data_IF_898097820419
#
_entry.id   IF_898097820419
#
_cell.length_a   1.000
_cell.length_b   1.000
_cell.length_c   1.000
_cell.angle_alpha   90.00
_cell.angle_beta   90.00
_cell.angle_gamma   90.00
#
_symmetry.space_group_name_H-M   'P 1'
#
loop_
_entity.id
_entity.type
_entity.pdbx_description
1 polymer ?
#
# COMPACT_ATOMS: atom_id res chain seq x y z
N UNK A 1 -0.92 6.40 17.98
CA UNK A 1 -0.16 7.48 17.91
C UNK A 1 0.86 7.19 16.40
N UNK A 2 0.04 7.63 15.10
CA UNK A 2 0.94 7.12 13.93
C UNK A 2 2.37 7.94 13.77
N UNK A 3 3.47 6.92 13.97
CA UNK A 3 4.76 7.30 13.77
C UNK A 3 5.07 8.47 12.86
N UNK A 4 5.33 9.21 13.18
CA UNK A 4 6.36 10.73 12.32
C UNK A 4 6.50 10.03 11.15
N UNK A 5 6.23 9.98 10.24
CA UNK A 5 6.93 9.67 9.25
C UNK A 5 7.29 10.68 7.91
N UNK A 6 8.81 10.32 8.20
CA UNK A 6 10.06 11.64 7.16
C UNK A 6 9.48 11.83 6.09
N UNK A 7 10.27 12.47 5.04
CA UNK A 7 9.55 12.94 3.95
C UNK A 7 9.24 11.65 3.14
N UNK A 8 8.92 11.23 2.27
CA UNK A 8 7.94 10.41 1.33
C UNK A 8 8.96 10.00 0.55
N UNK A 9 9.47 11.14 -0.31
CA UNK A 9 10.53 11.27 -1.70
C UNK A 9 11.75 10.31 -1.08
N UNK A 10 11.56 10.70 0.30
CA UNK A 10 13.38 10.39 0.65
C UNK A 10 13.47 8.38 1.12
N UNK A 11 12.28 8.50 1.53
CA UNK A 11 12.17 6.61 1.13
C UNK A 11 12.50 6.55 0.23
N UNK A 12 11.33 6.67 -0.81
CA UNK A 12 11.45 6.20 -2.32
C UNK A 12 12.98 5.79 -2.89
N UNK A 13 13.75 7.22 -2.57
CA UNK A 13 14.96 7.42 -3.09
C UNK A 13 16.02 6.72 -2.31
N UNK A 14 15.77 5.90 -1.26
CA UNK A 14 16.20 5.23 -0.41
C UNK A 14 16.42 3.97 -1.04
N UNK A 15 14.72 3.04 -1.25
CA UNK A 15 14.00 2.01 -1.59
C UNK A 15 14.97 2.13 -3.35
N UNK A 16 14.72 2.59 -4.15
CA UNK A 16 15.39 2.95 -5.42
C UNK A 16 13.81 2.34 -6.25
N UNK A 17 12.56 1.99 -5.97
CA UNK A 17 11.83 1.27 -6.23
C UNK A 17 10.40 2.64 -6.35
N UNK A 18 9.25 2.29 -6.92
CA UNK A 18 8.37 3.60 -6.93
C UNK A 18 7.74 2.47 -5.75
N UNK A 19 6.43 3.57 -5.37
CA UNK A 19 5.77 3.05 -4.25
C UNK A 19 4.16 3.83 -3.99
N UNK A 20 3.74 3.37 -5.18
CA UNK A 20 2.35 3.90 -5.06
C UNK A 20 1.27 4.60 -4.14
N UNK A 21 1.25 3.04 -3.68
CA UNK A 21 0.54 3.53 -2.50
C UNK A 21 0.99 4.43 -1.02
N UNK A 22 2.28 5.19 -1.07
CA UNK A 22 2.62 6.06 -0.17
C UNK A 22 2.50 7.82 -1.06
N UNK A 23 2.90 7.49 -2.12
CA UNK A 23 2.96 9.27 -2.65
C UNK A 23 2.63 9.19 -4.27
N UNK A 24 1.94 10.31 -4.81
CA UNK A 24 1.97 10.34 -6.24
C UNK A 24 2.93 10.65 -7.04
N UNK A 25 4.27 11.37 -6.22
CA UNK A 25 5.37 12.21 -6.37
C UNK A 25 6.94 11.21 -7.04
N UNK A 26 7.28 11.23 -8.22
CA UNK A 26 8.17 10.37 -8.77
C UNK A 26 9.63 11.06 -8.37
N UNK A 27 10.56 10.05 -8.16
CA UNK A 27 11.78 10.46 -8.02
C UNK A 27 12.76 10.93 -9.28
N UNK A 28 12.30 10.74 -10.36
CA UNK A 28 12.68 11.03 -11.98
C UNK A 28 13.97 12.31 -11.94
N UNK A 29 13.67 13.54 -10.82
CA UNK A 29 14.68 14.50 -10.77
C UNK A 29 16.11 14.46 -10.15
N UNK A 30 15.77 13.47 -9.12
CA UNK A 30 16.87 12.66 -7.92
C UNK A 30 16.73 11.66 -7.93
N UNK A 31 17.51 10.41 -9.26
CA UNK A 31 16.92 9.14 -9.08
C UNK A 31 18.13 8.18 -8.12
N UNK A 32 18.80 9.32 -6.97
CA UNK A 32 20.13 8.62 -6.05
C UNK A 32 19.80 8.44 -4.52
N UNK A 33 20.16 8.05 -4.03
CA UNK A 33 20.08 7.73 -2.73
C UNK A 33 19.94 9.02 -2.04
N UNK A 34 19.25 9.19 -0.49
CA UNK A 34 19.35 11.01 -0.08
C UNK A 34 20.88 10.38 1.18
N UNK A 35 20.95 11.56 1.17
CA UNK A 35 22.07 12.22 1.98
C UNK A 35 23.91 11.85 1.57
N UNK A 36 24.83 11.90 2.20
CA UNK A 36 25.81 11.52 2.11
C UNK A 36 26.04 10.29 0.49
N UNK A 37 25.06 9.43 0.73
CA UNK A 37 25.36 8.39 0.08
C UNK A 37 24.51 8.76 -1.55
N UNK A 38 24.27 10.28 -2.14
CA UNK A 38 24.05 10.85 -3.45
C UNK A 38 25.23 10.34 -4.30
N UNK A 39 24.95 11.23 -4.92
CA UNK A 39 25.65 11.43 -6.64
C UNK A 39 27.37 11.39 -5.93
N UNK A 40 27.92 12.48 -5.52
CA UNK A 40 28.70 13.37 -4.47
C UNK A 40 29.70 11.82 -3.81
N UNK A 41 28.52 11.16 -2.79
CA UNK A 41 29.14 10.23 -2.37
C UNK A 41 29.40 8.98 -2.74
N UNK A 42 29.38 8.43 -4.22
CA UNK A 42 29.63 7.58 -4.80
C UNK A 42 31.41 7.56 -5.50
N UNK A 43 32.41 8.92 -5.22
CA UNK A 43 33.36 8.90 -5.25
C UNK A 43 34.23 8.10 -5.22
N UNK A 44 34.95 7.21 -5.76
CA UNK A 44 35.46 6.19 -5.72
C UNK A 44 35.63 4.55 -4.75
N UNK A 45 34.37 4.29 -4.12
CA UNK A 45 34.13 3.37 -3.40
C UNK A 45 33.15 2.59 -4.33
N UNK A 46 33.44 1.48 -5.01
CA UNK A 46 32.71 0.72 -5.89
C UNK A 46 31.78 0.30 -5.07
N UNK A 47 30.14 0.10 -5.57
CA UNK A 47 28.76 0.15 -5.15
C UNK A 47 29.31 -1.71 -4.08
N UNK A 48 29.17 -0.95 -2.58
CA UNK A 48 29.31 -2.52 -1.80
C UNK A 48 28.13 -3.46 -2.35
N UNK A 49 28.41 -4.49 -2.06
CA UNK A 49 27.85 -5.67 -2.81
C UNK A 49 26.41 -5.68 -1.37
N UNK A 50 25.45 -5.49 -1.57
CA UNK A 50 24.49 -5.57 -0.38
C UNK A 50 24.73 -7.07 -0.26
N UNK A 51 24.47 -7.21 1.03
CA UNK A 51 24.10 -8.48 2.02
C UNK A 51 23.10 -8.62 1.99
N UNK A 52 22.91 -10.33 1.71
CA UNK A 52 21.78 -10.61 2.02
C UNK A 52 20.54 -10.80 2.71
N UNK A 53 20.99 -10.16 4.31
CA UNK A 53 20.19 -9.59 5.11
C UNK A 53 19.19 -8.03 4.59
N UNK A 54 20.55 -7.48 3.93
CA UNK A 54 20.53 -5.86 3.69
C UNK A 54 19.66 -5.69 2.41
N UNK A 55 19.74 -6.78 1.48
CA UNK A 55 18.63 -7.14 0.37
C UNK A 55 17.18 -7.37 1.25
N UNK A 56 16.82 -8.57 1.83
CA UNK A 56 15.96 -9.17 2.33
C UNK A 56 14.91 -7.69 3.43
N UNK A 57 15.52 -7.42 4.33
CA UNK A 57 15.80 -5.75 4.70
C UNK A 57 14.98 -4.83 4.06
N UNK A 58 15.69 -4.32 3.11
CA UNK A 58 15.14 -3.78 2.00
C UNK A 58 13.48 -4.03 1.07
N UNK A 59 13.25 -5.76 1.02
CA UNK A 59 11.69 -5.95 0.67
C UNK A 59 10.65 -5.62 1.40
N UNK A 60 11.11 -5.98 2.38
CA UNK A 60 10.56 -6.04 4.11
C UNK A 60 9.96 -4.46 4.06
N UNK A 61 11.01 -3.38 4.16
CA UNK A 61 10.60 -2.11 4.31
C UNK A 61 9.60 -1.45 2.82
N UNK A 62 9.79 -2.10 1.69
CA UNK A 62 8.71 -1.52 0.89
C UNK A 62 7.50 -2.02 0.83
N UNK A 63 7.20 -2.96 1.22
CA UNK A 63 5.93 -3.56 1.91
C UNK A 63 5.50 -2.68 3.14
N UNK A 64 6.44 -2.69 4.17
CA UNK A 64 6.13 -1.59 5.00
C UNK A 64 5.56 -0.30 4.77
N UNK A 65 6.38 0.38 4.05
CA UNK A 65 6.26 1.80 3.93
C UNK A 65 5.25 1.69 2.58
N UNK A 66 4.95 1.28 1.41
CA UNK A 66 3.92 1.18 0.69
C UNK A 66 2.54 1.19 1.15
N UNK A 67 2.43 0.12 2.24
CA UNK A 67 1.02 0.12 2.94
C UNK A 67 0.53 0.62 3.96
N UNK A 68 2.16 1.34 4.36
CA UNK A 68 1.98 1.98 5.40
C UNK A 68 1.50 1.62 6.88
N UNK A 69 1.53 0.33 6.94
CA UNK A 69 2.07 -0.49 8.35
C UNK A 69 2.75 -0.34 9.50
N UNK A 70 2.69 -0.59 10.63
CA UNK A 70 3.65 -0.81 10.99
C UNK A 70 4.57 -1.59 11.49
N UNK A 71 5.69 -2.39 12.14
CA UNK A 71 6.44 -3.17 11.90
C UNK A 71 5.62 -4.58 12.76
N UNK A 72 4.71 -3.84 14.06
CA UNK A 72 3.82 -4.82 14.19
C UNK A 72 2.91 -5.31 14.20
N UNK A 73 2.21 -5.00 13.40
CA UNK A 73 1.39 -4.71 12.33
C UNK A 73 1.56 -6.14 11.18
N UNK A 74 2.74 -5.52 10.71
CA UNK A 74 3.64 -6.26 9.35
C UNK A 74 3.84 -7.85 10.22
N UNK A 75 4.15 -7.77 11.36
CA UNK A 75 4.57 -9.04 12.24
C UNK A 75 3.16 -9.71 12.54
N UNK A 76 2.40 -9.55 12.55
CA UNK A 76 0.99 -10.11 13.01
C UNK A 76 0.44 -10.76 11.74
N UNK A 77 0.59 -9.73 10.46
CA UNK A 77 0.28 -10.47 8.93
C UNK A 77 0.95 -11.77 8.87
N UNK A 78 2.23 -11.24 8.84
CA UNK A 78 3.00 -12.73 8.50
C UNK A 78 2.42 -14.05 9.23
N UNK A 79 2.46 -13.61 10.62
CA UNK A 79 2.03 -14.74 11.50
C UNK A 79 0.59 -15.28 10.96
N UNK A 80 -0.32 -14.65 10.90
CA UNK A 80 -1.91 -15.06 9.55
C UNK A 80 -1.18 -15.90 8.58
N UNK A 81 -0.40 -15.02 7.52
CA UNK A 81 -0.34 -15.89 6.16
C UNK A 81 0.51 -16.96 6.79
N UNK A 82 1.18 -17.29 7.64
CA UNK A 82 2.00 -18.56 8.02
C UNK A 82 0.65 -19.89 8.58
N UNK A 83 -0.58 -19.65 8.66
CA UNK A 83 -1.54 -20.31 9.64
C UNK A 83 -2.23 -20.78 8.14
N UNK A 84 -1.95 -19.95 7.68
CA UNK A 84 -3.10 -20.28 5.66
C UNK A 84 -2.18 -20.83 4.87
N UNK A 85 -3.10 -22.06 4.25
CA UNK A 85 -2.28 -23.08 3.46
C UNK A 85 -1.59 -22.51 2.26
N UNK A 86 -0.45 -23.19 1.52
CA UNK A 86 -0.30 -22.41 0.39
C UNK A 86 1.10 -22.17 0.76
N UNK A 87 1.65 -20.51 0.06
CA UNK A 87 2.21 -19.85 -0.15
C UNK A 87 2.95 -18.29 1.27
N UNK A 88 3.08 -18.35 1.97
CA UNK A 88 3.53 -17.34 2.82
C UNK A 88 3.24 -16.31 1.94
N UNK A 89 4.11 -16.21 1.40
CA UNK A 89 4.09 -14.49 0.52
C UNK A 89 3.01 -13.78 0.02
N UNK A 90 2.51 -14.84 -0.88
CA UNK A 90 1.31 -14.74 -2.09
C UNK A 90 0.12 -14.21 -0.71
N UNK A 91 0.13 -15.06 0.38
CA UNK A 91 -1.32 -15.03 1.45
C UNK A 91 -0.65 -13.69 2.33
N UNK A 92 0.34 -13.23 2.65
CA UNK A 92 0.86 -11.73 3.11
C UNK A 92 0.47 -10.77 2.25
N UNK A 93 0.68 -10.77 0.85
CA UNK A 93 0.18 -9.63 0.02
C UNK A 93 -1.24 -9.79 -0.11
N UNK A 94 -1.65 -10.74 -0.45
CA UNK A 94 -3.33 -11.09 -0.32
C UNK A 94 -4.13 -10.37 1.27
N UNK A 95 -3.61 -10.43 2.38
CA UNK A 95 -4.22 -10.18 3.49
C UNK A 95 -3.65 -8.55 3.11
N UNK A 96 -2.87 -7.72 2.73
CA UNK A 96 -2.45 -6.58 2.88
C UNK A 96 -3.39 -5.65 1.67
N UNK A 97 -3.10 -6.27 0.58
CA UNK A 97 -4.60 -5.58 -0.39
C UNK A 97 -5.68 -5.60 0.28
N UNK A 98 -6.60 -7.09 0.60
CA UNK A 98 -7.47 -6.86 1.98
C UNK A 98 -7.81 -6.02 2.87
N UNK A 99 -6.95 -4.80 3.12
CA UNK A 99 -7.28 -4.04 4.16
C UNK A 99 -7.85 -2.69 3.47
N UNK A 100 -9.05 -2.17 4.14
CA UNK A 100 -9.60 -1.66 3.50
C UNK A 100 -9.56 0.04 2.90
N UNK A 101 -7.92 0.30 3.98
CA UNK A 101 -7.40 1.47 3.64
C UNK A 101 -6.57 1.56 2.31
N UNK A 102 -6.12 0.49 1.82
CA UNK A 102 -5.91 0.18 0.56
C UNK A 102 -6.65 -0.20 -0.35
N UNK A 103 -7.83 -0.77 0.06
CA UNK A 103 -9.16 -1.13 -1.17
C UNK A 103 -9.66 0.50 -1.30
N UNK A 104 -10.04 1.27 -0.63
CA UNK A 104 -10.35 2.69 -0.63
C UNK A 104 -9.67 3.16 -1.89
N UNK A 105 -8.26 3.31 -1.56
CA UNK A 105 -7.15 3.46 -2.38
C UNK A 105 -6.37 3.24 -4.11
N UNK A 106 -7.15 1.80 -3.90
CA UNK A 106 -7.27 1.00 -5.54
C UNK A 106 -8.81 1.52 -6.04
N UNK A 107 -9.52 1.76 -5.13
CA UNK A 107 -10.54 2.48 -5.94
C UNK A 107 -10.89 3.77 -6.50
N UNK A 108 -9.58 4.33 -6.48
CA UNK A 108 -9.30 5.60 -6.39
C UNK A 108 -10.12 7.01 -5.70
N UNK A 109 -10.76 6.02 -4.71
CA UNK A 109 -11.86 7.11 -3.81
C UNK A 109 -10.54 8.02 -3.18
N UNK A 110 -9.47 8.01 -3.00
CA UNK A 110 -8.17 8.58 -2.41
C UNK A 110 -6.52 8.75 -3.10
N UNK A 111 -6.22 9.45 -3.11
CA UNK A 111 -4.92 9.52 -4.00
C UNK A 111 -3.43 8.75 -3.20
N UNK A 112 -3.67 8.38 -2.34
CA UNK A 112 -2.64 7.85 -1.44
C UNK A 112 -3.26 6.51 -0.29
N UNK A 113 -2.60 5.79 0.31
CA UNK A 113 -2.73 5.25 1.32
C UNK A 113 -2.91 5.82 2.75
N UNK A 114 -1.97 6.39 2.69
CA UNK A 114 -1.92 7.34 4.00
C UNK A 114 -3.11 8.37 4.12
N UNK A 115 -4.03 9.04 2.88
CA UNK A 115 -5.17 9.78 2.57
C UNK A 115 -6.61 9.13 2.60
N UNK A 116 -6.75 7.63 2.30
CA UNK A 116 -7.28 6.61 2.54
C UNK A 116 -7.51 6.36 3.80
N UNK A 117 -6.22 6.17 4.46
CA UNK A 117 -6.24 5.90 6.01
C UNK A 117 -7.30 6.97 6.97
N UNK A 118 -6.93 8.04 6.51
CA UNK A 118 -7.15 9.08 7.04
C UNK A 118 -8.60 9.44 6.73
N UNK A 119 -9.54 9.13 5.50
CA UNK A 119 -10.63 9.05 5.31
C UNK A 119 -11.37 7.86 6.06
N UNK A 120 -11.27 6.51 6.25
CA UNK A 120 -11.21 5.52 6.97
C UNK A 120 -11.51 6.08 8.53
N UNK A 121 -10.23 6.31 9.03
CA UNK A 121 -10.22 6.74 10.58
C UNK A 121 -11.48 7.98 10.59
N UNK A 122 -11.78 8.98 10.11
CA UNK A 122 -12.47 9.86 10.50
C UNK A 122 -13.94 9.51 10.00
N UNK A 123 -14.12 8.14 9.55
CA UNK A 123 -15.55 7.94 9.23
C UNK A 123 -16.09 7.94 8.27
N UNK A 124 -15.88 8.36 7.24
CA UNK A 124 -16.26 8.88 5.98
C UNK A 124 -16.23 7.43 4.79
N UNK A 125 -15.93 6.19 5.29
CA UNK A 125 -16.06 5.50 4.25
C UNK A 125 -17.53 4.27 5.05
N UNK A 126 -17.71 3.80 4.05
CA UNK A 126 -18.90 2.95 4.54
C UNK A 126 -18.95 1.44 4.00
N UNK A 127 -18.88 0.28 4.24
CA UNK A 127 -18.68 -1.27 3.73
C UNK A 127 -20.69 -1.93 4.34
N UNK A 128 -20.73 -2.01 2.90
CA UNK A 128 -22.32 -2.65 3.36
C UNK A 128 -23.25 -1.82 3.15
N UNK A 129 -22.90 -0.45 3.48
CA UNK A 129 -23.48 1.01 4.19
C UNK A 129 -23.67 1.22 5.17
N UNK A 130 -23.29 0.40 6.05
CA UNK A 130 -22.36 0.54 7.26
C UNK A 130 -21.24 1.33 7.62
N UNK A 131 -21.11 2.44 8.23
CA UNK A 131 -19.54 3.19 9.04
C UNK A 131 -18.58 2.16 9.27
N UNK A 132 -17.35 2.11 8.66
CA UNK A 132 -16.36 1.71 9.50
C UNK A 132 -15.36 2.73 9.64
N UNK A 133 -14.80 2.74 10.79
CA UNK A 133 -13.44 3.74 10.65
C UNK A 133 -12.05 3.37 11.11
N UNK A 134 -12.41 1.59 10.97
CA UNK A 134 -10.76 0.50 10.70
C UNK A 134 -10.18 0.47 9.87
N UNK A 135 -8.76 0.96 9.58
CA UNK A 135 -8.40 1.17 7.96
C UNK A 135 -7.99 -0.29 8.02
N UNK A 136 -7.58 -1.08 8.86
CA UNK A 136 -7.14 -2.23 8.91
C UNK A 136 -8.39 -3.27 9.07
N UNK A 137 -9.56 -3.00 8.63
CA UNK A 137 -10.64 -3.83 8.14
C UNK A 137 -10.17 -4.64 7.07
N UNK A 138 -10.83 -6.04 7.51
CA UNK A 138 -10.67 -6.98 6.30
C UNK A 138 -11.50 -7.36 5.55
N UNK A 139 -11.51 -6.74 4.33
CA UNK A 139 -12.54 -6.92 3.09
C UNK A 139 -13.01 -8.23 2.88
N UNK A 140 -13.93 -8.59 2.33
CA UNK A 140 -14.30 -10.06 1.77
C UNK A 140 -15.04 -9.76 -0.13
N UNK A 141 -15.29 -10.68 -0.66
CA UNK A 141 -15.43 -11.16 -1.31
C UNK A 141 -17.15 -10.81 -1.50
N UNK A 142 -17.52 -9.80 -2.30
CA UNK A 142 -18.84 -9.53 -2.39
C UNK A 142 -19.41 -7.67 -1.53
N UNK A 143 -18.75 -7.52 -0.41
CA UNK A 143 -19.02 -6.57 -0.06
C UNK A 143 -18.32 -5.42 -1.12
N UNK A 144 -19.38 -4.06 -0.88
CA UNK A 144 -19.74 -3.24 -1.14
C UNK A 144 -18.98 -1.88 -0.67
N UNK A 145 -18.27 -0.71 -0.90
CA UNK A 145 -17.23 -0.01 -0.53
C UNK A 145 -17.74 1.35 -1.38
N UNK A 146 -17.83 2.15 -0.09
CA UNK A 146 -18.29 3.45 -0.65
C UNK A 146 -18.48 4.71 0.05
N UNK A 147 -18.04 5.99 -0.18
CA UNK A 147 -17.81 6.78 0.65
C UNK A 147 -19.21 7.82 1.55
N UNK A 148 -19.06 8.28 2.15
CA UNK A 148 -20.54 9.08 2.94
C UNK A 148 -20.74 10.24 2.14
N UNK A 149 -22.11 10.64 1.97
CA UNK A 149 -22.45 11.79 1.34
C UNK A 149 -21.91 13.00 1.67
N UNK A 150 -21.43 13.25 2.96
CA UNK A 150 -20.50 14.30 3.22
C UNK A 150 -18.71 14.07 2.72
N UNK A 151 -18.42 12.78 2.75
CA UNK A 151 -16.88 13.31 2.02
C UNK A 151 -17.89 12.77 0.37
N UNK A 152 -18.01 13.04 -0.19
CA UNK A 152 -18.93 13.03 -1.64
C UNK A 152 -18.52 14.42 -1.86
N UNK A 153 -18.71 15.67 -1.28
CA UNK A 153 -18.32 16.74 -1.55
C UNK A 153 -16.94 17.71 -1.24
N UNK A 154 -16.16 16.44 -0.45
CA UNK A 154 -15.07 16.82 -0.26
C UNK A 154 -13.96 17.34 -1.06
N UNK A 155 -13.19 18.22 -1.61
CA UNK A 155 -12.38 18.63 -3.17
C UNK A 155 -11.41 16.79 -3.02
N UNK A 156 -10.80 16.85 -2.26
CA UNK A 156 -10.06 16.29 -1.93
C UNK A 156 -9.97 14.86 -3.00
N UNK A 157 -11.47 14.10 -2.52
CA UNK A 157 -11.97 12.82 -2.68
C UNK A 157 -12.67 13.12 -4.36
N UNK A 158 -13.55 14.59 -4.23
CA UNK A 158 -13.76 14.71 -6.01
C UNK A 158 -12.70 14.75 -7.05
N UNK A 159 -11.36 15.52 -6.39
CA UNK A 159 -10.31 15.14 -7.21
C UNK A 159 -9.49 14.29 -7.55
N UNK A 160 -9.89 13.20 -6.71
CA UNK A 160 -9.18 11.79 -6.73
C UNK A 160 -10.12 10.68 -7.52
N UNK A 161 -11.67 10.86 -7.43
CA UNK A 161 -12.37 10.18 -8.40
C UNK A 161 -12.48 10.73 -9.80
N UNK A 162 -12.16 12.17 -10.12
CA UNK A 162 -11.87 12.80 -11.54
C UNK A 162 -10.76 12.33 -12.09
N UNK A 163 -9.74 12.17 -11.93
CA UNK A 163 -8.73 11.57 -11.84
C UNK A 163 -8.12 10.03 -11.75
N UNK A 164 -9.53 9.19 -11.48
CA UNK A 164 -9.49 8.11 -11.73
C UNK A 164 -8.77 7.09 -10.75
N UNK A 165 -8.56 5.95 -10.37
CA UNK A 165 -7.20 5.24 -9.80
C UNK A 165 -5.67 5.23 -10.23
N UNK A 166 -4.87 5.64 -9.25
CA UNK A 166 -3.53 5.69 -9.32
C UNK A 166 -3.10 5.41 -9.79
N UNK A 167 -3.28 3.18 -10.48
CA UNK A 167 -2.42 2.25 -10.49
C UNK A 167 -4.04 1.39 -11.09
N UNK A 168 -3.79 0.90 -12.16
CA UNK A 168 -4.23 -0.12 -12.82
C UNK A 168 -5.24 -0.74 -11.76
N UNK A 169 -6.82 -0.58 -11.88
CA UNK A 169 -7.45 -0.81 -11.17
C UNK A 169 -7.72 -2.84 -11.28
N UNK A 170 -6.91 -3.46 -10.26
CA UNK A 170 -7.04 -4.73 -9.92
C UNK A 170 -8.56 -5.57 -10.10
N UNK A 171 -8.06 -7.00 -10.83
CA UNK A 171 -9.26 -7.21 -11.59
C UNK A 171 -10.01 -8.18 -10.00
N UNK A 172 -9.55 -8.06 -9.15
CA UNK A 172 -10.64 -8.56 -7.95
C UNK A 172 -11.26 -7.38 -6.88
N UNK A 173 -11.62 -6.16 -7.81
CA UNK A 173 -12.38 -5.02 -7.71
C UNK A 173 -12.96 -4.60 -8.99
N UNK A 174 -13.89 -3.93 -9.04
CA UNK A 174 -14.83 -3.21 -9.54
C UNK A 174 -15.47 -1.95 -9.16
N UNK A 175 -15.61 -0.72 -9.90
CA UNK A 175 -16.20 0.64 -9.72
C UNK A 175 -17.91 0.20 -9.95
N UNK A 176 -18.40 0.71 -9.03
CA UNK A 176 -19.77 0.75 -9.46
C UNK A 176 -20.48 1.40 -10.35
N UNK A 177 -20.88 0.93 -11.70
CA UNK A 177 -21.43 2.07 -12.64
C UNK A 177 -22.67 2.71 -12.93
N UNK A 178 -22.69 2.83 -11.21
CA UNK A 178 -24.42 3.62 -10.85
C UNK A 178 -23.54 4.55 -10.27
N UNK A 179 -22.72 4.12 -9.00
CA UNK A 179 -22.00 5.28 -8.28
C UNK A 179 -20.21 5.43 -8.31
N UNK A 180 -19.90 6.34 -9.02
CA UNK A 180 -18.13 6.78 -8.99
C UNK A 180 -17.77 7.12 -7.80
N UNK A 181 -18.67 7.20 -6.77
CA UNK A 181 -17.79 6.99 -4.93
C UNK A 181 -18.04 5.85 -4.59
N UNK A 182 -17.80 4.88 -5.32
CA UNK A 182 -17.93 3.45 -4.52
C UNK A 182 -17.73 2.38 -5.64
N UNK A 183 -17.68 1.03 -5.01
CA UNK A 183 -16.67 0.10 -5.91
C UNK A 183 -17.45 -1.52 -4.88
N UNK A 184 -17.13 -2.44 -5.74
CA UNK A 184 -17.17 -3.78 -4.59
C UNK A 184 -15.77 -4.29 -5.25
N UNK A 185 -15.93 -5.71 -3.98
CA UNK A 185 -14.59 -6.87 -3.93
C UNK A 185 -15.33 -8.11 -4.62
N UNK A 186 -14.89 -8.66 -5.65
CA UNK A 186 -15.34 -9.75 -6.70
C UNK A 186 -15.39 -10.54 -6.35
N UNK A 187 -13.59 -10.86 -5.82
CA UNK A 187 -13.26 -11.44 -5.31
C UNK A 187 -11.98 -11.74 -4.57
N UNK A 188 -11.11 -12.62 -4.13
CA UNK A 188 -10.12 -12.31 -3.04
C UNK A 188 -8.95 -12.05 -3.96
N UNK A 189 -7.96 -10.94 -3.80
CA UNK A 189 -6.56 -10.98 -4.10
C UNK A 189 -5.75 -11.67 -4.66
N UNK A 190 -5.36 -12.19 -5.94
CA UNK A 190 -4.07 -13.03 -6.01
C UNK A 190 -2.44 -12.03 -6.20
N UNK A 191 -1.63 -12.91 -6.02
CA UNK A 191 -0.42 -12.31 -6.34
C UNK A 191 -0.57 -11.81 -7.55
N UNK A 192 -0.55 -12.07 -8.92
CA UNK A 192 -1.11 -10.96 -10.10
C UNK A 192 -1.81 -9.97 -9.84
N UNK A 193 -2.35 -9.99 -9.09
CA UNK A 193 -3.31 -8.16 -8.86
C UNK A 193 -2.21 -7.15 -8.28
N UNK A 194 -1.23 -7.74 -7.36
CA UNK A 194 -0.20 -6.79 -6.52
C UNK A 194 0.53 -5.97 -7.50
N UNK A 195 0.45 -5.04 -8.27
CA UNK A 195 1.59 -4.06 -8.91
C UNK A 195 2.56 -3.63 -8.22
N UNK A 196 2.67 -4.09 -6.89
CA UNK A 196 4.07 -3.90 -6.29
C UNK A 196 5.17 -4.62 -6.63
N UNK A 197 6.17 -4.75 -7.08
CA UNK A 197 7.39 -4.89 -7.22
C UNK A 197 8.42 -5.59 -5.97
N UNK A 198 8.01 -6.71 -5.61
CA UNK A 198 8.62 -6.66 -4.17
C UNK A 198 8.81 -8.27 -4.30
N UNK A 199 9.82 -8.93 -3.98
CA UNK A 199 10.59 -10.67 -3.74
C UNK A 199 9.90 -10.60 -2.38
N UNK A 200 8.52 -11.24 -2.51
CA UNK A 200 7.70 -11.65 -1.47
C UNK A 200 8.67 -13.03 -0.70
N UNK A 201 9.41 -13.80 -1.23
CA UNK A 201 9.85 -14.82 -0.59
C UNK A 201 10.97 -14.29 -0.09
N UNK A 202 12.19 -13.50 -0.38
CA UNK A 202 12.84 -12.31 0.51
C UNK A 202 12.11 -12.00 1.92
N UNK A 203 10.96 -11.43 1.87
CA UNK A 203 10.28 -11.22 2.92
C UNK A 203 9.84 -12.26 3.90
N UNK A 204 9.34 -13.55 3.63
CA UNK A 204 9.66 -14.65 4.38
C UNK A 204 10.41 -14.94 4.95
N UNK A 205 11.87 -15.06 4.51
CA UNK A 205 12.80 -15.61 4.87
C UNK A 205 13.53 -14.28 6.03
N UNK A 206 12.74 -13.44 5.45
CA UNK A 206 13.66 -12.06 6.79
C UNK A 206 13.15 -12.31 8.14
N UNK A 207 11.81 -12.71 7.96
CA UNK A 207 11.06 -13.37 9.22
C UNK A 207 11.45 -14.64 9.74
N UNK A 208 11.94 -15.72 9.03
CA UNK A 208 11.82 -17.00 9.64
C UNK A 208 13.29 -17.29 10.37
N UNK A 209 13.88 -16.06 10.58
CA UNK A 209 14.94 -15.88 11.47
C UNK A 209 14.92 -15.81 12.71
#
# INVERSE_FOLDING_TARGET
MVAKRGPRLKSIRRLGTPLPGLTRKTSDKKPYPPGQHGPTGGGGRGRKKQSEYGRQLLEKQKLRLNYGVSERQLRNYMALAERQGGKTGENLLALLERRLDNVVFRLGLAPTIPSARQLVAHGHVRVDGRRVDRSAFMVSAGHRIGVSDRARNMPEVKSSVEHGPQVKLPGYLAIDPSDKFGGRVISLPMRGDVPLIVDDAAVVEFYAR
#
